data_IF_732428469595
#
_entry.id   IF_732428469595
#
_cell.length_a   1.000
_cell.length_b   1.000
_cell.length_c   1.000
_cell.angle_alpha   90.00
_cell.angle_beta   90.00
_cell.angle_gamma   90.00
#
_symmetry.space_group_name_H-M   'P 1'
#
loop_
_entity.id
_entity.type
_entity.pdbx_description
1 polymer ?
#
# COMPACT_ATOMS: atom_id res chain seq x y z
N UNK A 1 4.16 -14.15 -56.61
CA UNK A 1 3.98 -13.80 -55.77
C UNK A 1 3.34 -13.76 -54.51
N UNK A 2 2.37 -14.72 -53.45
CA UNK A 2 1.05 -14.45 -52.80
C UNK A 2 1.64 -14.00 -51.51
N UNK A 3 1.20 -12.80 -51.63
CA UNK A 3 0.81 -12.15 -50.16
C UNK A 3 -0.23 -12.81 -49.12
N UNK A 4 0.78 -13.10 -47.66
CA UNK A 4 0.53 -13.39 -46.77
C UNK A 4 -0.35 -11.81 -45.98
N UNK A 5 -1.33 -12.09 -45.97
CA UNK A 5 -2.44 -10.93 -45.24
C UNK A 5 -1.79 -11.01 -43.71
N UNK A 6 -1.03 -10.71 -42.63
CA UNK A 6 -0.85 -10.97 -41.19
C UNK A 6 -2.42 -9.98 -40.68
N UNK A 7 -3.73 -10.75 -40.45
CA UNK A 7 -4.33 -9.85 -39.51
C UNK A 7 -3.64 -8.90 -38.14
N UNK A 8 -3.07 -7.89 -38.31
CA UNK A 8 -2.72 -6.84 -37.16
C UNK A 8 -3.83 -7.04 -35.70
N UNK A 9 -3.83 -7.82 -34.89
CA UNK A 9 -4.69 -7.84 -33.48
C UNK A 9 -4.37 -6.34 -33.03
N UNK A 10 -5.33 -5.73 -33.33
CA UNK A 10 -5.80 -4.20 -32.46
C UNK A 10 -6.00 -5.22 -30.65
N UNK A 11 -5.16 -5.25 -30.28
CA UNK A 11 -5.40 -4.99 -29.01
C UNK A 11 -5.67 -3.48 -28.21
N UNK A 12 -6.97 -4.08 -27.85
CA UNK A 12 -7.31 -2.85 -27.12
C UNK A 12 -7.13 -2.75 -25.84
N UNK A 13 -6.65 -1.99 -25.66
CA UNK A 13 -6.72 -1.23 -24.50
C UNK A 13 -7.87 -0.45 -23.68
N UNK A 14 -8.16 -1.79 -22.69
CA UNK A 14 -9.34 -1.45 -21.94
C UNK A 14 -8.95 0.03 -21.24
N UNK A 15 -9.15 0.79 -21.59
CA UNK A 15 -9.30 2.37 -20.75
C UNK A 15 -10.53 2.16 -19.71
N UNK A 16 -9.36 1.66 -18.73
CA UNK A 16 -9.79 1.39 -16.63
C UNK A 16 -10.51 2.44 -16.72
N UNK A 17 -12.49 3.02 -16.70
CA UNK A 17 -12.67 4.07 -16.74
C UNK A 17 -11.71 4.36 -15.12
N UNK A 18 -11.26 5.45 -15.05
CA UNK A 18 -10.59 5.88 -13.59
C UNK A 18 -11.69 6.72 -12.93
N UNK A 19 -12.79 6.58 -12.79
CA UNK A 19 -13.93 7.12 -12.30
C UNK A 19 -13.85 6.64 -10.44
N UNK A 20 -14.39 7.94 -9.58
CA UNK A 20 -14.24 7.86 -8.00
C UNK A 20 -15.25 6.89 -7.93
N UNK A 21 -14.79 5.91 -6.71
CA UNK A 21 -15.78 5.01 -6.02
C UNK A 21 -15.38 4.77 -4.76
N UNK A 22 -15.82 5.61 -4.20
CA UNK A 22 -15.30 5.69 -2.97
C UNK A 22 -16.76 5.75 -1.87
N UNK A 23 -17.59 6.17 -2.55
CA UNK A 23 -18.50 6.52 -2.24
C UNK A 23 -20.05 5.45 -2.36
N UNK A 24 -19.50 4.28 -2.88
CA UNK A 24 -20.21 2.76 -3.45
C UNK A 24 -19.39 2.04 -2.84
N UNK A 25 -19.29 1.43 -1.26
CA UNK A 25 -18.28 0.35 -0.04
C UNK A 25 -18.12 -1.13 -1.75
N UNK A 26 -19.35 -1.97 -2.27
CA UNK A 26 -19.00 -2.62 -3.04
C UNK A 26 -18.11 -2.46 -3.73
N UNK A 27 -18.23 -1.51 -4.84
CA UNK A 27 -17.71 -1.24 -5.38
C UNK A 27 -15.64 -0.64 -5.24
N UNK A 28 -15.71 0.11 -4.14
CA UNK A 28 -14.63 0.10 -3.66
C UNK A 28 -13.91 -1.04 -3.31
N UNK A 29 -14.64 -2.01 -2.26
CA UNK A 29 -14.05 -2.64 -1.87
C UNK A 29 -13.92 -4.03 -3.16
N UNK A 30 -14.43 -4.21 -4.15
CA UNK A 30 -14.21 -4.53 -5.58
C UNK A 30 -12.59 -4.06 -5.93
N UNK A 31 -12.88 -3.14 -6.32
CA UNK A 31 -11.77 -2.42 -6.79
C UNK A 31 -10.32 -2.40 -5.92
N UNK A 32 -10.40 -2.28 -4.73
CA UNK A 32 -8.99 -2.73 -4.03
C UNK A 32 -8.49 -3.74 -3.49
N UNK A 33 -9.34 -5.29 -3.97
CA UNK A 33 -8.41 -6.46 -4.30
C UNK A 33 -7.46 -6.28 -5.68
N UNK A 34 -6.94 -6.99 -5.07
CA UNK A 34 -4.82 -6.99 -6.50
C UNK A 34 -3.75 -6.28 -4.88
N UNK A 35 -2.76 -6.18 -6.27
CA UNK A 35 -1.52 -5.71 -5.73
C UNK A 35 -1.20 -3.96 -5.80
N UNK A 36 -1.02 -3.53 -4.46
CA UNK A 36 -0.90 -1.96 -4.31
C UNK A 36 0.47 -1.51 -3.90
N UNK A 37 0.94 -0.60 -4.13
CA UNK A 37 2.67 -0.35 -3.56
C UNK A 37 2.34 1.10 -3.39
N UNK A 38 3.13 1.59 -2.87
CA UNK A 38 3.36 2.97 -1.70
C UNK A 38 4.69 2.95 -1.16
N UNK A 39 4.83 4.32 -1.67
CA UNK A 39 6.11 4.95 -1.09
C UNK A 39 5.87 6.38 0.04
N UNK A 40 6.86 6.30 0.86
CA UNK A 40 6.87 7.73 1.45
C UNK A 40 8.01 8.26 1.93
N UNK A 41 8.63 9.37 2.40
CA UNK A 41 9.56 9.95 2.92
C UNK A 41 9.25 10.30 4.52
N UNK A 42 9.63 10.08 5.75
CA UNK A 42 9.45 11.27 6.97
C UNK A 42 10.28 12.46 6.87
N UNK A 43 9.55 13.40 7.00
CA UNK A 43 9.81 14.76 6.95
C UNK A 43 9.53 15.61 8.32
N UNK A 44 10.03 14.45 9.53
CA UNK A 44 9.63 15.09 10.76
C UNK A 44 11.70 15.28 11.02
N UNK A 45 12.01 15.90 12.05
CA UNK A 45 13.66 16.50 12.57
C UNK A 45 14.23 15.25 12.75
N UNK A 46 13.49 14.23 13.89
CA UNK A 46 14.02 12.28 14.30
C UNK A 46 13.98 11.67 13.01
N UNK A 47 12.94 11.91 12.26
CA UNK A 47 13.77 11.12 11.16
C UNK A 47 13.20 11.20 9.77
N UNK A 48 13.97 12.47 9.61
CA UNK A 48 14.29 13.06 8.15
C UNK A 48 15.36 12.47 7.52
N UNK A 49 14.97 12.06 6.46
CA UNK A 49 16.02 10.77 5.49
C UNK A 49 15.15 9.14 5.39
N UNK A 50 14.81 9.18 6.30
CA UNK A 50 14.09 7.58 6.12
C UNK A 50 13.32 7.84 5.41
N UNK A 51 13.33 6.55 3.94
CA UNK A 51 12.35 6.15 3.26
C UNK A 51 11.77 5.15 3.14
N UNK A 52 10.35 5.03 3.35
CA UNK A 52 9.56 3.61 3.40
C UNK A 52 9.01 3.63 2.01
N UNK A 53 8.79 2.01 1.44
CA UNK A 53 8.09 1.56 0.46
C UNK A 53 7.41 0.04 1.19
N UNK A 54 6.43 -0.17 0.41
CA UNK A 54 5.42 -1.04 0.59
C UNK A 54 4.88 -1.65 -0.38
N UNK A 55 4.38 -2.55 -0.24
CA UNK A 55 3.48 -4.05 -0.87
C UNK A 55 2.56 -4.08 -0.41
N UNK A 56 1.26 -4.08 -0.80
CA UNK A 56 0.38 -4.47 0.17
C UNK A 56 -0.23 -5.39 -1.38
N UNK A 57 -1.05 -6.49 -0.68
CA UNK A 57 -1.66 -7.49 -1.70
C UNK A 57 -3.33 -7.78 -0.75
N UNK A 58 -4.07 -7.44 -1.51
CA UNK A 58 -5.88 -7.68 -0.58
C UNK A 58 -6.75 -8.38 -1.48
N UNK A 59 -7.10 -9.67 -0.99
CA UNK A 59 -7.64 -10.76 -1.60
C UNK A 59 -8.88 -10.81 -1.49
N UNK A 60 -9.55 -10.81 -2.40
CA UNK A 60 -11.21 -11.28 -2.58
C UNK A 60 -12.34 -11.43 -0.89
N UNK A 61 -11.37 -12.66 -0.28
CA UNK A 61 -11.55 -13.31 0.79
C UNK A 61 -11.64 -12.32 2.16
N UNK A 62 -11.34 -11.03 2.11
CA UNK A 62 -11.06 -9.96 3.05
C UNK A 62 -9.87 -10.07 3.55
N UNK A 63 -8.37 -11.20 3.62
CA UNK A 63 -7.10 -11.46 4.01
C UNK A 63 -6.48 -10.46 2.95
N UNK A 64 -5.50 -10.02 3.90
CA UNK A 64 -4.35 -8.94 3.20
C UNK A 64 -2.74 -9.53 3.84
N UNK A 65 -2.01 -9.08 2.71
CA UNK A 65 -0.84 -9.11 2.88
C UNK A 65 0.37 -8.02 3.16
N UNK A 66 1.30 -7.64 3.75
CA UNK A 66 1.79 -6.48 3.42
C UNK A 66 3.33 -6.77 3.82
N UNK A 67 3.98 -6.31 2.82
CA UNK A 67 5.40 -6.03 2.85
C UNK A 67 6.11 -4.71 3.13
N UNK A 68 7.01 -4.35 3.91
CA UNK A 68 7.48 -3.03 4.11
C UNK A 68 8.95 -3.10 4.18
N UNK A 69 9.54 -1.89 3.66
CA UNK A 69 10.80 -1.90 3.52
C UNK A 69 11.26 -0.22 3.83
N UNK A 70 12.27 0.13 5.14
CA UNK A 70 12.23 1.25 5.37
C UNK A 70 13.78 1.55 5.05
N UNK A 71 14.63 2.52 4.86
CA UNK A 71 15.70 2.71 4.30
C UNK A 71 16.00 4.11 5.17
N UNK A 72 17.06 3.87 6.01
CA UNK A 72 18.09 4.82 6.72
C UNK A 72 19.14 5.15 5.64
N UNK A 73 18.67 6.53 5.05
CA UNK A 73 20.04 6.63 4.25
C UNK A 73 21.40 7.44 4.67
N UNK A 74 21.23 7.82 6.44
CA UNK A 74 22.02 8.23 6.91
C UNK A 74 23.26 7.34 7.36
N UNK A 75 22.56 6.30 7.69
CA UNK A 75 23.44 5.40 8.33
C UNK A 75 23.93 4.26 7.39
N UNK A 76 23.23 4.05 6.68
CA UNK A 76 23.45 3.17 5.16
C UNK A 76 22.35 1.79 6.00
N UNK A 77 21.69 1.60 6.13
CA UNK A 77 20.36 1.01 7.55
C UNK A 77 19.36 0.46 6.85
N UNK A 78 18.40 -0.63 6.68
CA UNK A 78 17.47 -1.00 6.23
C UNK A 78 16.87 -1.86 7.13
N UNK A 79 15.42 -2.07 7.18
CA UNK A 79 14.73 -2.87 7.42
C UNK A 79 13.54 -3.66 6.80
N UNK A 80 13.58 -4.74 7.06
CA UNK A 80 12.58 -5.55 6.16
C UNK A 80 11.02 -6.31 7.48
N UNK A 81 9.88 -6.33 6.81
CA UNK A 81 9.07 -6.80 7.54
C UNK A 81 7.64 -6.86 6.82
N UNK A 82 7.07 -8.02 7.61
CA UNK A 82 5.87 -8.33 6.74
C UNK A 82 5.02 -8.63 7.85
N UNK A 83 3.68 -8.59 7.81
CA UNK A 83 2.47 -8.28 8.27
C UNK A 83 1.35 -8.84 7.24
N UNK A 84 0.16 -9.62 8.09
CA UNK A 84 -1.07 -9.96 7.27
C UNK A 84 -2.44 -9.88 8.32
N UNK A 85 -3.37 -9.70 7.68
CA UNK A 85 -4.50 -9.45 8.31
C UNK A 85 -6.14 -10.00 7.77
N UNK A 86 -6.92 -9.13 8.27
CA UNK A 86 -8.26 -8.82 7.60
C UNK A 86 -8.57 -7.75 7.00
N UNK A 87 -9.17 -6.88 5.92
CA UNK A 87 -8.85 -6.14 5.65
C UNK A 87 -10.97 -5.66 5.37
N UNK A 88 -11.43 -4.21 5.75
CA UNK A 88 -12.72 -4.62 5.12
C UNK A 88 -12.96 -2.94 4.64
N UNK A 89 -13.90 -2.45 3.91
CA UNK A 89 -14.64 -1.54 3.26
C UNK A 89 -15.95 -0.97 3.47
N UNK A 90 -16.29 -0.46 4.69
CA UNK A 90 -17.74 0.16 4.88
C UNK A 90 -17.68 1.66 5.31
N UNK A 91 -18.95 2.32 4.53
CA UNK A 91 -18.90 3.75 5.27
C UNK A 91 -18.00 4.56 4.42
N UNK A 92 -17.22 4.55 3.56
CA UNK A 92 -16.08 5.63 3.05
C UNK A 92 -14.94 5.05 4.02
N UNK A 93 -14.67 4.24 5.08
CA UNK A 93 -13.75 4.07 5.99
C UNK A 93 -13.07 2.39 5.62
N UNK A 94 -11.80 2.51 5.58
CA UNK A 94 -11.24 1.16 5.09
C UNK A 94 -10.25 0.78 6.82
N UNK A 95 -10.63 -0.28 6.74
CA UNK A 95 -10.15 -1.04 8.12
C UNK A 95 -9.02 -2.22 7.66
N UNK A 96 -7.94 -2.16 8.86
CA UNK A 96 -7.20 -3.36 8.75
C UNK A 96 -7.24 -4.05 10.37
N UNK A 97 -7.27 -5.65 10.18
CA UNK A 97 -6.90 -6.04 11.70
C UNK A 97 -6.07 -6.97 11.25
N UNK A 98 -5.08 -6.34 11.70
CA UNK A 98 -3.55 -7.85 12.20
C UNK A 98 -3.08 -8.55 12.74
N UNK A 99 -2.83 -10.19 12.42
CA UNK A 99 -2.43 -10.87 12.92
C UNK A 99 -2.55 -11.14 14.90
N UNK A 100 -2.10 -9.80 15.36
CA UNK A 100 -3.00 -9.39 16.56
C UNK A 100 -3.48 -8.99 16.67
N UNK A 101 -4.60 -9.14 16.47
CA UNK A 101 -5.96 -8.37 16.61
C UNK A 101 -6.26 -6.62 16.79
N UNK A 102 -5.17 -6.06 16.28
CA UNK A 102 -4.95 -4.76 16.20
C UNK A 102 -5.87 -4.05 15.39
N UNK A 103 -6.91 -3.35 15.47
CA UNK A 103 -7.78 -2.93 14.56
C UNK A 103 -7.65 -1.19 14.43
N UNK A 104 -7.23 -1.20 13.30
CA UNK A 104 -6.84 0.25 12.75
C UNK A 104 -7.96 0.88 11.69
N UNK A 105 -8.14 1.72 11.90
CA UNK A 105 -9.42 2.72 10.69
C UNK A 105 -8.42 4.04 9.64
N UNK A 106 -8.75 4.01 9.02
CA UNK A 106 -8.07 4.69 8.15
C UNK A 106 -9.61 5.70 7.09
N UNK A 107 -9.38 6.89 7.42
CA UNK A 107 -10.04 7.59 6.70
C UNK A 107 -10.17 8.03 5.08
N UNK A 108 -10.84 7.16 4.17
CA UNK A 108 -10.73 7.50 2.57
C UNK A 108 -11.07 8.75 2.11
N UNK A 109 -9.85 9.16 1.18
CA UNK A 109 -10.20 10.58 0.08
C UNK A 109 -10.59 10.06 -1.45
N UNK A 110 -9.73 9.26 -1.63
CA UNK A 110 -9.97 9.06 -3.56
C UNK A 110 -9.76 7.29 -3.14
N UNK A 111 -10.83 6.34 -4.40
CA UNK A 111 -10.79 5.08 -4.83
C UNK A 111 -10.91 4.90 -5.85
N UNK A 112 -10.06 4.65 -6.89
CA UNK A 112 -10.08 4.42 -7.95
C UNK A 112 -9.34 3.50 -8.51
N UNK A 113 -9.75 3.10 -9.92
CA UNK A 113 -8.96 1.57 -10.75
C UNK A 113 -8.09 1.14 -10.49
N UNK A 114 -6.76 2.53 -10.50
CA UNK A 114 -5.58 1.94 -9.92
C UNK A 114 -4.71 3.27 -9.32
N UNK A 115 -5.72 3.31 -8.32
CA UNK A 115 -5.17 4.98 -7.15
C UNK A 115 -6.19 4.74 -5.73
N UNK A 116 -5.79 4.50 -4.55
CA UNK A 116 -6.01 5.13 -3.24
C UNK A 116 -5.51 5.62 -2.80
N UNK A 117 -5.74 6.78 -1.96
CA UNK A 117 -5.49 7.72 -1.00
C UNK A 117 -6.41 7.75 0.19
N UNK A 118 -5.75 7.72 1.34
CA UNK A 118 -6.29 7.44 2.53
C UNK A 118 -5.57 8.05 3.59
N UNK A 119 -5.76 7.94 4.84
CA UNK A 119 -4.96 8.44 6.20
C UNK A 119 -5.38 8.04 7.61
N UNK A 120 -4.90 7.73 8.66
CA UNK A 120 -5.71 7.27 9.62
C UNK A 120 -6.73 8.18 10.60
N UNK A 121 -7.47 7.69 10.55
CA UNK A 121 -8.53 8.07 10.81
C UNK A 121 -8.67 8.82 12.43
N UNK A 122 -7.37 8.92 13.18
CA UNK A 122 -6.74 9.32 14.38
C UNK A 122 -6.05 10.43 14.95
N UNK A 123 -5.49 10.31 13.21
CA UNK A 123 -3.98 11.06 13.63
C UNK A 123 -3.89 12.26 13.02
N UNK A 124 -4.28 13.30 13.60
CA UNK A 124 -3.99 15.04 13.20
C UNK A 124 -2.47 14.48 12.71
N UNK A 125 -2.62 15.31 11.18
CA UNK A 125 -1.35 15.85 10.68
C UNK A 125 -0.20 14.75 10.36
N UNK A 126 -0.84 13.65 9.97
CA UNK A 126 -0.37 12.51 9.31
C UNK A 126 -0.54 12.94 8.20
N UNK A 127 0.82 12.79 7.12
CA UNK A 127 0.28 13.35 5.75
C UNK A 127 -0.61 11.77 4.91
N UNK A 128 -1.25 12.12 3.95
CA UNK A 128 -2.01 11.35 2.96
C UNK A 128 -1.19 9.82 2.54
N UNK A 129 -1.55 8.84 2.89
CA UNK A 129 -1.26 7.60 2.33
C UNK A 129 -1.72 7.38 0.68
N UNK A 130 -0.78 6.97 -0.23
CA UNK A 130 -1.02 7.20 -1.47
C UNK A 130 -0.82 5.73 -1.84
N UNK A 131 -1.42 4.85 -2.64
CA UNK A 131 -0.78 3.66 -3.29
C UNK A 131 -1.73 3.63 -5.07
N UNK A 132 -0.94 3.26 -5.82
CA UNK A 132 -0.96 2.74 -7.17
C UNK A 132 -1.22 0.90 -7.26
N UNK A 133 -2.00 0.67 -8.24
CA UNK A 133 -2.12 -0.56 -8.30
C UNK A 133 -1.43 -1.01 -9.07
N UNK A 134 -0.96 -2.44 -9.09
CA UNK A 134 0.42 -3.05 -9.68
C UNK A 134 0.56 -4.22 -10.15
N UNK A 135 0.93 -5.08 -10.74
CA UNK A 135 1.33 -6.47 -11.00
C UNK A 135 1.06 -7.54 -10.21
N UNK A 136 0.61 -9.01 -10.11
CA UNK A 136 1.04 -9.76 -9.26
C UNK A 136 2.31 -10.10 -8.98
N UNK A 137 3.74 -10.11 -9.95
CA UNK A 137 4.68 -10.36 -9.56
C UNK A 137 5.46 -8.90 -9.17
N UNK A 138 4.98 -7.87 -8.60
CA UNK A 138 5.54 -6.86 -8.17
C UNK A 138 6.30 -7.18 -6.94
N UNK A 139 7.74 -6.94 -6.65
CA UNK A 139 8.43 -6.60 -5.53
C UNK A 139 8.93 -5.82 -4.95
N UNK A 140 9.32 -5.18 -3.65
CA UNK A 140 10.14 -4.48 -3.58
C UNK A 140 11.63 -4.07 -3.99
N UNK A 141 11.37 -2.85 -4.18
CA UNK A 141 12.95 -2.74 -4.61
C UNK A 141 13.94 -3.19 -3.68
N UNK A 142 15.41 -4.23 -3.42
CA UNK A 142 15.96 -4.26 -2.42
C UNK A 142 16.59 -2.93 -1.96
N UNK A 143 17.30 -2.87 -0.95
CA UNK A 143 17.87 -1.82 -0.46
C UNK A 143 19.28 -1.70 -1.66
N UNK A 144 19.71 -0.50 -1.29
CA UNK A 144 20.82 0.00 -2.24
C UNK A 144 22.50 -1.18 -1.96
N UNK A 145 23.44 -1.14 -2.63
CA UNK A 145 24.41 -1.83 -2.30
C UNK A 145 25.18 -1.31 -1.27
N UNK A 146 25.71 -2.00 -0.38
CA UNK A 146 26.27 -1.30 1.14
C UNK A 146 25.28 -1.05 1.93
N UNK A 147 24.44 -1.16 2.23
CA UNK A 147 23.43 -0.92 3.20
C UNK A 147 22.91 -2.55 4.48
N UNK A 148 23.14 -2.13 5.53
CA UNK A 148 22.79 -3.35 6.61
C UNK A 148 21.50 -3.59 6.91
N UNK A 149 21.28 -4.75 7.03
CA UNK A 149 20.03 -4.80 7.58
C UNK A 149 19.88 -4.98 8.96
N UNK A 150 18.74 -4.05 9.76
CA UNK A 150 18.77 -4.07 11.18
C UNK A 150 17.62 -4.84 11.72
N UNK A 151 17.77 -5.52 12.36
CA UNK A 151 16.62 -6.23 13.12
C UNK A 151 16.08 -5.85 14.33
N UNK A 152 14.97 -5.17 14.64
CA UNK A 152 14.34 -4.43 15.59
C UNK A 152 13.70 -5.59 16.52
N UNK A 153 14.73 -6.01 17.56
CA UNK A 153 14.13 -7.22 18.41
C UNK A 153 13.08 -7.15 19.12
N UNK A 154 12.04 -5.78 18.98
CA UNK A 154 10.90 -5.15 19.20
C UNK A 154 10.13 -4.82 17.93
N UNK A 155 8.64 -5.64 18.50
CA UNK A 155 7.36 -4.75 17.35
C UNK A 155 8.04 -3.32 17.10
N UNK A 156 7.77 -3.28 15.50
CA UNK A 156 7.40 -1.86 15.16
C UNK A 156 6.17 -1.61 15.73
N UNK A 157 6.35 -0.81 17.27
CA UNK A 157 4.98 -0.31 18.13
C UNK A 157 4.80 0.87 16.73
N UNK A 158 4.06 0.67 15.85
CA UNK A 158 2.41 2.31 15.74
C UNK A 158 2.39 2.49 16.61
N UNK A 159 2.98 3.77 17.32
CA UNK A 159 2.73 4.09 18.49
C UNK A 159 0.81 4.62 18.77
N UNK A 160 0.58 4.00 19.44
CA UNK A 160 -0.28 3.36 20.42
C UNK A 160 -0.08 4.55 21.28
N UNK A 161 -0.35 5.57 21.09
CA UNK A 161 -0.22 6.55 22.37
C UNK A 161 -1.62 6.28 23.40
N UNK A 162 -0.95 5.47 24.35
CA UNK A 162 -1.71 5.31 25.72
C UNK A 162 -3.02 6.07 25.79
N UNK A 163 -4.50 6.07 25.91
CA UNK A 163 -5.37 6.88 26.29
C UNK A 163 -5.22 7.31 27.77
N UNK A 164 -5.18 8.88 28.33
CA UNK A 164 -5.21 9.68 29.11
C UNK A 164 -6.49 9.37 29.80
#
# INVERSE_FOLDING_TARGET
MKYLLIPVLLVLASCTNNSEVKDNDAKAAEVLVGVWRGDGTYADEEDAGWAESWKMIRESDGSYKVDYMIVHDGDKLFEQSSDAGTWSYEDGVYYEVNGGGNKIAYDVFSVKADWFEYNIAQRQGTPNIQESKTVEGFQLQGPPEGYSEVTYDQPVDIPVEAEE
#
